data_IF_704749453609
#
_entry.id   IF_704749453609
#
_cell.length_a   1.000
_cell.length_b   1.000
_cell.length_c   1.000
_cell.angle_alpha   90.00
_cell.angle_beta   90.00
_cell.angle_gamma   90.00
#
_symmetry.space_group_name_H-M   'P 1'
#
loop_
_entity.id
_entity.type
_entity.pdbx_description
1 polymer ?
#
# COMPACT_ATOMS: atom_id res chain seq x y z
N UNK A 1 -11.83 -3.63 -28.19
CA UNK A 1 -10.85 -2.91 -27.62
C UNK A 1 -10.36 -2.85 -25.89
N UNK A 2 -9.16 -3.14 -25.10
CA UNK A 2 -9.70 -3.11 -23.85
C UNK A 2 -8.90 -2.04 -24.03
N UNK A 3 -9.87 -1.19 -22.97
CA UNK A 3 -9.11 0.34 -22.65
C UNK A 3 -9.08 0.02 -21.20
N UNK A 4 -7.73 -0.19 -20.92
CA UNK A 4 -7.27 -0.50 -19.53
C UNK A 4 -6.60 0.75 -19.34
N UNK A 5 -5.87 1.14 -18.06
CA UNK A 5 -5.12 1.69 -17.77
C UNK A 5 -3.71 1.22 -17.05
N UNK A 6 -2.32 1.46 -17.57
CA UNK A 6 -2.06 0.84 -16.81
C UNK A 6 -0.93 2.12 -15.79
N UNK A 7 -1.41 1.12 -14.65
CA UNK A 7 -0.76 1.77 -13.50
C UNK A 7 -2.06 3.20 -12.80
N UNK A 8 -3.22 3.27 -13.51
CA UNK A 8 -4.41 3.98 -13.42
C UNK A 8 -4.02 5.31 -14.34
N UNK A 9 -2.76 5.39 -15.13
CA UNK A 9 -2.12 6.79 -16.18
C UNK A 9 -1.74 7.43 -14.91
N UNK A 10 -1.16 6.85 -13.73
CA UNK A 10 0.07 7.59 -12.73
C UNK A 10 1.16 8.61 -13.34
N UNK A 11 1.79 9.19 -13.09
CA UNK A 11 2.90 9.80 -13.05
C UNK A 11 3.70 9.88 -11.46
N UNK A 12 4.22 9.10 -11.77
CA UNK A 12 4.82 8.60 -10.21
C UNK A 12 5.69 10.08 -9.50
N UNK A 13 6.05 10.54 -10.19
CA UNK A 13 7.34 11.80 -10.31
C UNK A 13 6.43 12.99 -9.84
N UNK A 14 5.66 13.16 -9.97
CA UNK A 14 4.57 14.14 -9.66
C UNK A 14 3.14 13.80 -8.74
N UNK A 15 2.58 12.62 -8.84
CA UNK A 15 1.35 12.24 -8.03
C UNK A 15 2.11 11.95 -6.72
N UNK A 16 3.29 11.08 -6.32
CA UNK A 16 3.27 10.72 -5.51
C UNK A 16 3.70 11.97 -4.17
N UNK A 17 4.52 13.16 -4.64
CA UNK A 17 3.90 14.35 -3.99
C UNK A 17 3.20 15.28 -3.57
N UNK A 18 2.19 15.04 -4.28
CA UNK A 18 0.95 15.54 -3.90
C UNK A 18 0.29 14.99 -3.21
N UNK A 19 0.08 13.28 -3.30
CA UNK A 19 -0.53 12.33 -2.12
C UNK A 19 0.28 12.61 -0.95
N UNK A 20 1.32 12.77 -0.76
CA UNK A 20 1.42 13.04 0.72
C UNK A 20 1.44 14.26 0.97
N UNK A 21 1.14 15.12 0.36
CA UNK A 21 0.83 16.79 0.74
C UNK A 21 -0.29 16.17 0.71
N UNK A 22 -0.97 15.82 0.48
CA UNK A 22 -2.84 15.57 0.46
C UNK A 22 -3.14 14.89 1.91
N UNK A 23 -2.08 13.88 2.65
CA UNK A 23 -1.64 12.89 3.41
C UNK A 23 -1.42 13.86 4.56
N UNK A 24 -0.70 15.01 4.35
CA UNK A 24 -0.39 15.69 5.66
C UNK A 24 -1.18 16.74 6.01
N UNK A 25 -1.59 17.47 4.78
CA UNK A 25 -3.22 18.12 5.33
C UNK A 25 -4.37 17.02 5.95
N UNK A 26 -4.12 16.16 6.22
CA UNK A 26 -5.26 15.34 7.01
C UNK A 26 -6.31 15.11 6.11
N UNK A 27 -6.57 15.40 4.97
CA UNK A 27 -7.92 15.30 3.90
C UNK A 27 -8.12 13.73 3.64
N UNK A 28 -7.02 12.61 3.46
CA UNK A 28 -7.06 11.41 3.71
C UNK A 28 -6.73 11.15 4.83
N UNK A 29 -7.48 9.86 4.96
CA UNK A 29 -7.06 8.86 6.14
C UNK A 29 -6.44 7.75 5.03
N UNK A 30 -5.11 6.85 5.50
CA UNK A 30 -4.94 5.66 4.89
C UNK A 30 -4.65 4.50 5.98
N UNK A 31 -5.20 4.60 7.29
CA UNK A 31 -4.08 4.24 8.63
C UNK A 31 -5.45 2.25 8.33
N UNK A 32 -6.55 2.61 7.42
CA UNK A 32 -7.35 1.44 7.37
C UNK A 32 -7.29 0.83 6.02
N UNK A 33 -6.21 0.88 5.46
CA UNK A 33 -5.48 0.19 4.40
C UNK A 33 -4.45 -0.81 5.07
N UNK A 34 -3.65 -0.45 6.64
CA UNK A 34 -2.90 -0.98 6.88
C UNK A 34 -3.25 -2.17 7.74
N UNK A 35 -3.59 -3.74 7.26
CA UNK A 35 -4.45 -4.61 8.32
C UNK A 35 -3.17 -5.64 9.05
N UNK A 36 -2.15 -5.12 8.62
CA UNK A 36 -1.06 -5.58 9.42
C UNK A 36 0.32 -5.52 9.50
N UNK A 37 1.64 -5.73 10.69
CA UNK A 37 2.71 -5.01 10.80
C UNK A 37 3.49 -6.44 11.32
N UNK A 38 4.62 -6.57 11.01
CA UNK A 38 5.77 -7.73 10.96
C UNK A 38 6.77 -7.28 11.19
N UNK A 39 7.82 -7.91 12.04
CA UNK A 39 9.16 -7.49 11.89
C UNK A 39 9.70 -8.30 10.74
N UNK A 40 11.25 -8.24 10.03
CA UNK A 40 11.99 -8.69 8.65
C UNK A 40 11.83 -10.44 9.29
N UNK A 41 12.41 -10.44 10.40
CA UNK A 41 11.73 -12.41 10.97
C UNK A 41 10.97 -12.94 10.82
N UNK A 42 9.47 -12.41 10.12
CA UNK A 42 8.35 -12.99 10.45
C UNK A 42 7.92 -12.86 9.20
N UNK A 43 8.76 -13.01 7.60
CA UNK A 43 8.70 -12.25 6.08
C UNK A 43 7.43 -13.52 5.78
N UNK A 44 8.32 -14.55 6.00
CA UNK A 44 7.38 -15.54 5.37
C UNK A 44 6.38 -15.84 6.13
N UNK A 45 6.09 -15.93 7.31
CA UNK A 45 4.41 -15.74 7.68
C UNK A 45 3.34 -14.93 7.32
N UNK A 46 3.82 -13.54 6.54
CA UNK A 46 2.88 -12.75 6.28
C UNK A 46 2.90 -12.72 5.23
N UNK A 47 3.88 -13.40 4.36
CA UNK A 47 3.46 -13.88 2.84
C UNK A 47 2.07 -15.09 2.46
N UNK A 48 2.67 -16.13 3.66
CA UNK A 48 1.57 -16.93 3.98
C UNK A 48 0.07 -16.33 4.21
N UNK A 49 -0.22 -15.50 5.10
CA UNK A 49 -1.51 -15.10 5.66
C UNK A 49 -1.93 -13.57 4.42
N UNK A 50 -0.88 -13.07 3.51
CA UNK A 50 -1.11 -12.83 1.94
C UNK A 50 -1.70 -13.49 1.26
N UNK A 51 -1.28 -14.91 1.14
CA UNK A 51 -1.54 -16.08 0.22
C UNK A 51 -2.93 -16.23 0.84
N UNK A 52 -3.68 -16.45 1.82
CA UNK A 52 -4.72 -17.13 2.35
C UNK A 52 -6.34 -15.94 1.96
N UNK A 53 -5.37 -14.65 1.84
CA UNK A 53 -6.64 -13.11 1.96
C UNK A 53 -6.27 -12.64 3.18
N UNK A 54 -5.86 -13.03 4.41
CA UNK A 54 -5.85 -12.19 5.96
C UNK A 54 -5.24 -11.11 5.62
N UNK A 55 -4.50 -10.40 4.78
CA UNK A 55 -3.67 -9.30 5.00
C UNK A 55 -4.42 -8.78 3.31
N UNK A 56 -4.64 -7.28 3.82
CA UNK A 56 -4.61 -6.58 2.77
C UNK A 56 -3.72 -5.60 2.25
N UNK A 57 -2.93 -4.84 2.79
CA UNK A 57 -1.67 -4.76 3.11
C UNK A 57 -1.00 -4.72 4.64
N UNK A 58 0.71 -5.08 4.66
CA UNK A 58 1.63 -5.53 5.85
C UNK A 58 2.83 -4.42 5.40
N UNK A 59 2.91 -3.72 6.83
CA UNK A 59 4.39 -2.90 6.98
C UNK A 59 5.47 -3.97 7.41
N UNK A 60 6.51 -4.01 6.44
CA UNK A 60 7.48 -4.90 7.37
C UNK A 60 8.61 -3.76 7.53
N UNK A 61 8.90 -3.87 9.02
CA UNK A 61 9.98 -3.55 9.52
C UNK A 61 11.25 -4.21 10.06
N UNK A 62 12.81 -3.29 10.37
CA UNK A 62 13.91 -4.13 10.69
C UNK A 62 13.67 -4.01 11.99
#
# INVERSE_FOLDING_TARGET
ILTGSEGGQSRPEKDIPEILRVLAEKKIDCRGFVSHRAGADDLSVIIAKMRSGEVIHAIVAS
#
